data_IF_878486779807
#
_entry.id   IF_878486779807
#
_cell.length_a   1.000
_cell.length_b   1.000
_cell.length_c   1.000
_cell.angle_alpha   90.00
_cell.angle_beta   90.00
_cell.angle_gamma   90.00
#
_symmetry.space_group_name_H-M   'P 1'
#
loop_
_entity.id
_entity.type
_entity.pdbx_description
1 polymer ?
#
# COMPACT_ATOMS: atom_id res chain seq x y z
N UNK A 1 6.49 11.82 6.69
CA UNK A 1 6.55 11.18 5.77
C UNK A 1 5.81 9.93 6.29
N UNK A 2 5.64 9.13 7.50
CA UNK A 2 4.85 8.07 8.36
C UNK A 2 3.35 8.94 7.86
N UNK A 3 2.71 9.13 8.07
CA UNK A 3 1.61 10.35 7.68
C UNK A 3 0.92 9.95 6.10
N UNK A 4 1.76 11.04 5.28
CA UNK A 4 1.90 11.32 3.73
C UNK A 4 1.61 9.53 3.26
N UNK A 5 2.21 8.38 4.19
CA UNK A 5 2.39 7.62 3.45
C UNK A 5 1.14 6.40 4.05
N UNK A 6 0.58 6.24 5.52
CA UNK A 6 -0.71 5.98 5.53
C UNK A 6 -1.93 6.75 5.12
N UNK A 7 -1.89 7.74 4.25
CA UNK A 7 -2.98 8.70 3.47
C UNK A 7 -2.96 7.98 2.17
N UNK A 8 -1.71 7.64 1.74
CA UNK A 8 -1.45 7.39 0.48
C UNK A 8 -1.34 6.14 0.25
N UNK A 9 -1.87 5.15 1.20
CA UNK A 9 -1.97 3.83 1.34
C UNK A 9 -3.40 3.51 1.46
N UNK A 10 -4.20 4.09 2.19
CA UNK A 10 -5.30 4.46 2.48
C UNK A 10 -6.39 4.72 1.41
N UNK A 11 -5.46 5.56 0.73
CA UNK A 11 -6.53 5.93 -0.15
C UNK A 11 -5.74 4.69 -1.70
N UNK A 12 -5.02 4.03 -1.97
CA UNK A 12 -4.49 3.14 -2.75
C UNK A 12 -5.53 2.15 -2.35
N UNK A 13 -5.35 1.38 -1.27
CA UNK A 13 -6.82 0.32 -0.96
C UNK A 13 -8.21 0.69 -1.60
N UNK A 14 -8.80 2.30 -1.51
CA UNK A 14 -9.85 2.84 -1.71
C UNK A 14 -9.61 2.47 -3.11
N UNK A 15 -8.70 2.67 -4.26
CA UNK A 15 -9.17 2.97 -5.41
C UNK A 15 -8.58 1.47 -6.01
N UNK A 16 -7.77 0.75 -5.51
CA UNK A 16 -8.19 -0.95 -5.44
C UNK A 16 -8.97 -1.67 -5.19
N UNK A 17 -10.03 -0.99 -4.00
CA UNK A 17 -11.51 -1.56 -4.01
C UNK A 17 -11.30 -3.59 -4.27
N UNK A 18 -12.29 -4.31 -5.52
CA UNK A 18 -12.20 -5.21 -5.14
C UNK A 18 -11.80 -5.83 -6.32
N UNK A 19 -10.49 -5.03 -6.81
CA UNK A 19 -9.33 -5.29 -7.88
C UNK A 19 -8.52 -6.18 -7.02
N UNK A 20 -8.06 -6.01 -5.74
CA UNK A 20 -6.90 -6.68 -4.75
C UNK A 20 -7.62 -7.80 -3.94
N UNK A 21 -7.30 -8.76 -3.49
CA UNK A 21 -7.40 -9.91 -2.89
C UNK A 21 -7.94 -9.25 -0.98
N UNK A 22 -9.19 -9.66 -0.51
CA UNK A 22 -8.95 -9.18 0.82
C UNK A 22 -7.89 -9.23 1.63
N UNK A 23 -7.52 -10.32 1.37
CA UNK A 23 -5.85 -10.88 2.34
C UNK A 23 -4.88 -9.49 2.34
N UNK A 24 -4.82 -9.12 0.91
CA UNK A 24 -3.90 -8.48 0.76
C UNK A 24 -4.29 -6.95 1.46
N UNK A 25 -5.90 -6.50 0.85
CA UNK A 25 -6.44 -5.13 1.60
C UNK A 25 -6.16 -5.49 3.68
N UNK A 26 -6.79 -6.63 4.22
CA UNK A 26 -6.53 -6.46 5.52
C UNK A 26 -4.78 -6.54 6.29
N UNK A 27 -4.13 -6.74 5.25
CA UNK A 27 -2.46 -6.39 5.57
C UNK A 27 -2.15 -5.27 5.75
N UNK A 28 -2.91 -5.00 4.56
CA UNK A 28 -2.17 -3.48 4.55
C UNK A 28 -2.84 -2.47 5.51
N UNK A 29 -4.03 -3.25 5.94
CA UNK A 29 -5.16 -2.20 6.64
C UNK A 29 -4.14 -2.40 8.18
N UNK A 30 -3.82 -3.57 8.22
CA UNK A 30 -3.12 -3.68 9.24
C UNK A 30 -1.97 -2.94 9.72
N UNK A 31 -0.96 -2.86 8.30
CA UNK A 31 0.24 -2.11 8.82
C UNK A 31 0.26 -0.62 8.68
N UNK A 32 -1.04 0.08 8.07
CA UNK A 32 -1.63 1.39 8.34
C UNK A 32 -1.97 1.12 9.81
N UNK A 33 -2.96 1.05 10.43
CA UNK A 33 -2.80 1.35 12.08
C UNK A 33 -1.49 1.02 12.42
N UNK A 34 -1.24 0.34 12.62
CA UNK A 34 0.24 -0.55 13.65
C UNK A 34 1.45 0.96 13.05
N UNK A 35 1.57 1.49 11.95
CA UNK A 35 2.12 2.83 11.68
C UNK A 35 1.23 4.12 12.63
N UNK A 36 0.50 4.09 12.08
CA UNK A 36 -0.81 4.65 13.38
C UNK A 36 -0.49 5.37 14.71
N UNK A 37 -0.24 3.80 15.23
CA UNK A 37 0.22 3.49 16.62
C UNK A 37 1.68 3.61 17.10
N UNK A 38 2.32 3.40 16.25
CA UNK A 38 3.90 3.93 16.48
C UNK A 38 3.85 5.16 16.31
N UNK A 39 3.56 5.87 15.57
CA UNK A 39 2.91 7.77 15.73
C UNK A 39 2.97 8.15 17.03
N UNK A 40 1.80 7.26 17.61
CA UNK A 40 1.43 7.92 19.20
C UNK A 40 2.18 7.70 19.81
N UNK A 41 2.89 6.81 19.67
CA UNK A 41 4.47 6.78 20.81
C UNK A 41 5.54 7.39 20.47
N UNK A 42 6.86 7.24 21.45
CA UNK A 42 8.11 7.83 20.79
C UNK A 42 9.26 6.85 20.14
N UNK A 43 8.92 5.34 20.12
CA UNK A 43 9.63 4.44 19.55
C UNK A 43 9.95 4.79 18.22
N UNK A 44 10.99 5.51 17.80
CA UNK A 44 11.47 5.63 16.32
C UNK A 44 11.74 4.40 15.55
N UNK A 45 12.57 3.54 16.25
CA UNK A 45 12.72 1.81 15.86
C UNK A 45 11.51 1.40 15.13
N UNK A 46 10.72 1.10 15.90
CA UNK A 46 8.96 0.91 15.67
C UNK A 46 8.25 1.73 14.55
N UNK A 47 8.99 2.75 14.79
CA UNK A 47 7.43 3.93 13.64
C UNK A 47 8.96 3.67 12.08
N UNK A 48 10.17 3.12 11.96
CA UNK A 48 10.75 3.08 11.02
C UNK A 48 10.43 1.48 10.58
N UNK A 49 10.57 0.52 11.50
CA UNK A 49 9.82 -0.83 11.36
C UNK A 49 8.53 -0.56 10.63
N UNK A 50 7.31 -0.04 11.14
CA UNK A 50 6.14 0.09 10.28
C UNK A 50 5.84 0.24 9.24
N UNK A 51 6.89 1.80 9.01
CA UNK A 51 7.02 2.61 7.50
C UNK A 51 7.82 1.56 6.85
N UNK A 52 8.35 0.84 7.11
CA UNK A 52 9.35 0.13 5.62
C UNK A 52 8.34 -1.25 5.57
N UNK A 53 7.33 -1.77 6.54
CA UNK A 53 6.37 -2.72 6.33
C UNK A 53 5.34 -2.54 5.08
N UNK A 54 4.85 -1.14 5.94
CA UNK A 54 4.00 -0.69 5.05
C UNK A 54 4.16 0.02 3.47
N UNK A 55 5.03 0.25 3.38
CA UNK A 55 5.91 0.91 1.93
C UNK A 55 5.87 -0.81 1.35
N UNK A 56 6.52 -1.67 1.68
CA UNK A 56 6.52 -2.75 1.24
C UNK A 56 5.34 -3.36 0.96
N UNK A 57 3.91 -3.57 1.59
CA UNK A 57 2.86 -3.83 1.16
C UNK A 57 2.44 -3.32 0.39
N UNK A 58 2.64 -1.62 -0.02
CA UNK A 58 1.87 -0.82 -0.60
C UNK A 58 1.65 -1.17 -2.04
N UNK A 59 3.43 -2.07 -2.12
CA UNK A 59 3.80 -2.22 -3.57
C UNK A 59 3.40 -3.23 -4.22
N UNK A 60 3.18 -4.05 -3.32
CA UNK A 60 1.85 -5.42 -3.48
C UNK A 60 0.95 -5.37 -4.42
N UNK A 61 0.11 -3.73 -3.43
CA UNK A 61 -1.28 -3.29 -4.17
C UNK A 61 -0.76 -2.92 -5.33
N UNK A 62 -0.12 -1.69 -5.24
CA UNK A 62 0.53 -1.13 -6.94
C UNK A 62 0.77 -2.34 -8.17
N UNK A 63 1.42 -3.32 -7.63
CA UNK A 63 1.83 -4.81 -8.35
C UNK A 63 0.27 -5.35 -9.08
N UNK A 64 -0.79 -5.57 -7.79
CA UNK A 64 -1.68 -6.18 -7.97
C UNK A 64 -2.88 -5.10 -9.20
N UNK A 65 -2.77 -3.82 -9.05
CA UNK A 65 -3.49 -3.07 -9.91
C UNK A 65 -2.72 -2.65 -10.99
N UNK A 66 -1.51 -2.83 -11.22
CA UNK A 66 -1.27 -2.80 -12.63
C UNK A 66 -1.51 -3.94 -13.38
N UNK A 67 -1.08 -5.47 -13.06
CA UNK A 67 -1.54 -6.32 -13.60
C UNK A 67 -2.82 -6.30 -14.22
N UNK A 68 -4.40 -6.15 -13.13
CA UNK A 68 -5.46 -5.92 -13.35
C UNK A 68 -5.50 -4.95 -14.84
N UNK A 69 -4.83 -3.71 -14.68
CA UNK A 69 -4.85 -2.93 -15.78
C UNK A 69 -4.15 -3.45 -17.52
N UNK A 70 -3.14 -4.63 -16.90
CA UNK A 70 -2.63 -5.37 -18.23
C UNK A 70 -3.95 -6.10 -19.02
N UNK A 71 -5.42 -6.21 -18.26
CA UNK A 71 -5.92 -7.19 -18.85
C UNK A 71 -7.39 -6.43 -19.54
N UNK A 72 -7.36 -5.16 -19.60
CA UNK A 72 -8.55 -3.80 -19.66
C UNK A 72 -7.78 -3.10 -20.77
N UNK A 73 -6.82 -3.07 -21.14
CA UNK A 73 -6.12 -1.81 -22.16
C UNK A 73 -5.59 -2.86 -23.30
N UNK A 74 -5.78 -2.68 -24.58
CA UNK A 74 -5.21 -3.26 -25.45
C UNK A 74 -4.41 -1.83 -26.46
N UNK A 75 -3.26 -1.49 -25.31
CA UNK A 75 -2.31 -0.89 -25.45
C UNK A 75 -0.48 -1.36 -25.50
N UNK A 76 0.56 -0.48 -26.39
CA UNK A 76 1.52 -1.67 -26.62
C UNK A 76 2.55 -1.08 -25.06
N UNK A 77 3.78 -1.55 -24.88
CA UNK A 77 4.38 -0.67 -24.07
C UNK A 77 4.88 0.36 -24.85
N UNK A 78 5.72 1.42 -24.06
CA UNK A 78 6.26 2.14 -24.33
C UNK A 78 7.92 1.91 -24.87
N UNK A 79 8.13 1.59 -25.96
CA UNK A 79 9.62 1.73 -26.72
C UNK A 79 10.27 1.91 -25.57
N UNK A 80 11.72 1.34 -25.08
CA UNK A 80 12.95 2.12 -25.09
C UNK A 80 14.29 1.59 -26.03
#
# INVERSE_FOLDING_TARGET
>A
QAEALIYSSEKALREAGDKVAADIKDSVGKKIDNLKNALKGDDVAQIKSALGELTAEIQRVGEALYNVKKESDNEPPPSN
#
